data_IF_233758457169
#
_entry.id   IF_233758457169
#
_cell.length_a   1.000
_cell.length_b   1.000
_cell.length_c   1.000
_cell.angle_alpha   90.00
_cell.angle_beta   90.00
_cell.angle_gamma   90.00
#
_symmetry.space_group_name_H-M   'P 1'
#
loop_
_entity.id
_entity.type
_entity.pdbx_description
1 polymer ?
#
# COMPACT_ATOMS: atom_id res chain seq x y z
N UNK A 1 -27.22 12.95 0.44
CA UNK A 1 -26.72 14.31 1.14
C UNK A 1 -25.56 14.18 1.19
N UNK A 2 -24.85 15.35 0.02
CA UNK A 2 -23.61 15.80 0.30
C UNK A 2 -23.20 16.88 1.22
N UNK A 3 -22.80 16.49 2.30
CA UNK A 3 -21.79 17.79 2.97
C UNK A 3 -21.11 18.24 2.68
N UNK A 4 -21.04 19.06 1.86
CA UNK A 4 -19.66 20.45 1.38
C UNK A 4 -18.50 20.08 2.98
N UNK A 5 -17.57 19.62 2.53
CA UNK A 5 -16.51 20.19 3.88
C UNK A 5 -15.31 21.32 3.15
N UNK A 6 -16.45 22.58 3.52
CA UNK A 6 -15.46 23.86 3.43
C UNK A 6 -14.13 23.87 4.27
N UNK A 7 -13.30 23.97 3.32
CA UNK A 7 -11.53 23.91 3.52
C UNK A 7 -11.26 25.62 3.57
N UNK A 8 -11.89 25.92 5.09
CA UNK A 8 -11.20 27.32 5.09
C UNK A 8 -9.58 27.43 5.24
N UNK A 9 -9.15 28.07 4.32
CA UNK A 9 -7.60 28.37 3.80
C UNK A 9 -6.95 29.55 5.20
N UNK A 10 -6.20 28.71 5.93
CA UNK A 10 -5.50 29.18 6.39
C UNK A 10 -4.11 29.49 6.24
N UNK A 11 -4.21 30.73 5.97
CA UNK A 11 -2.59 31.40 5.82
C UNK A 11 -1.83 31.07 7.26
N UNK A 12 -0.61 30.80 6.68
CA UNK A 12 0.59 30.11 7.52
C UNK A 12 1.28 31.32 7.42
N UNK A 13 0.94 32.03 8.22
CA UNK A 13 1.92 33.21 8.65
C UNK A 13 2.74 32.87 10.23
N UNK A 14 4.01 33.09 9.66
CA UNK A 14 5.40 33.03 10.87
C UNK A 14 5.07 33.69 12.13
N UNK A 15 5.51 32.59 13.37
CA UNK A 15 5.94 33.78 14.23
C UNK A 15 7.13 32.90 15.13
N UNK A 16 7.91 33.39 15.15
CA UNK A 16 9.22 33.13 15.22
C UNK A 16 9.33 33.28 16.84
N UNK A 17 9.88 32.86 18.04
CA UNK A 17 10.87 33.24 19.17
C UNK A 17 11.59 32.19 19.85
N UNK A 18 12.74 32.72 19.52
CA UNK A 18 14.02 32.03 21.10
C UNK A 18 14.09 30.47 21.12
N UNK A 19 15.89 30.90 21.53
CA UNK A 19 16.42 29.55 22.03
C UNK A 19 16.28 30.15 23.87
N UNK A 20 16.53 28.83 24.14
CA UNK A 20 17.30 28.70 25.83
C UNK A 20 17.68 27.21 25.92
N UNK A 21 18.87 27.13 25.88
CA UNK A 21 20.00 25.68 25.93
C UNK A 21 19.10 25.48 27.48
N UNK A 22 19.48 23.67 27.92
CA UNK A 22 20.16 23.16 28.91
C UNK A 22 20.55 21.84 28.93
N UNK A 23 21.58 21.84 29.05
CA UNK A 23 23.16 20.51 29.02
C UNK A 23 22.88 20.22 30.42
N UNK A 24 23.05 18.61 30.86
CA UNK A 24 23.10 18.18 32.05
C UNK A 24 23.55 16.68 31.79
N UNK A 25 24.30 15.78 31.72
CA UNK A 25 25.03 14.48 32.71
C UNK A 25 24.14 13.36 32.51
N UNK A 26 25.03 12.61 31.65
CA UNK A 26 25.60 10.64 31.84
C UNK A 26 25.06 9.99 33.21
N UNK A 27 24.73 9.04 33.22
CA UNK A 27 24.96 8.18 33.30
C UNK A 27 25.41 6.94 32.59
N UNK A 28 26.24 5.88 32.94
CA UNK A 28 27.14 4.82 32.02
C UNK A 28 26.51 3.22 33.16
N UNK A 29 26.26 2.61 32.43
CA UNK A 29 25.98 1.34 32.82
C UNK A 29 26.63 0.09 31.79
N UNK A 30 27.42 -0.69 31.89
CA UNK A 30 28.11 -1.59 30.98
C UNK A 30 27.37 -2.94 31.31
N UNK A 31 27.30 -3.74 30.27
CA UNK A 31 27.06 -4.98 30.34
C UNK A 31 27.89 -5.67 29.13
N UNK A 32 28.19 -6.79 29.27
CA UNK A 32 28.99 -8.11 28.13
C UNK A 32 27.95 -9.20 28.15
N UNK A 33 28.01 -9.60 26.74
CA UNK A 33 28.18 -11.00 26.92
C UNK A 33 28.12 -11.47 25.29
N UNK A 34 28.31 -12.48 25.29
CA UNK A 34 29.11 -12.72 23.56
C UNK A 34 27.77 -13.85 23.06
N UNK A 35 28.25 -13.54 21.31
CA UNK A 35 27.21 -14.49 19.88
C UNK A 35 27.79 -14.35 19.00
N UNK A 36 28.40 -15.54 18.38
CA UNK A 36 29.20 -15.64 17.48
C UNK A 36 28.64 -15.19 16.40
N UNK A 37 29.62 -14.44 15.30
CA UNK A 37 28.94 -14.17 14.09
C UNK A 37 28.63 -15.57 13.29
N UNK A 38 27.66 -15.93 12.39
CA UNK A 38 27.73 -16.69 11.80
C UNK A 38 27.74 -16.22 10.23
N UNK A 39 28.46 -16.33 9.61
CA UNK A 39 28.93 -15.75 7.88
C UNK A 39 27.75 -16.48 7.38
N UNK A 40 26.71 -16.32 6.59
CA UNK A 40 25.44 -16.35 5.93
C UNK A 40 26.32 -15.61 4.42
N UNK A 41 27.04 -16.73 3.37
CA UNK A 41 27.22 -16.65 1.78
C UNK A 41 26.04 -16.91 1.36
N UNK A 42 25.74 -15.71 0.75
CA UNK A 42 24.24 -15.71 0.06
C UNK A 42 25.19 -15.48 -1.31
N UNK A 43 24.72 -16.60 -2.11
CA UNK A 43 25.51 -16.56 -3.48
C UNK A 43 23.92 -16.54 -4.59
N UNK A 44 25.03 -15.17 -5.30
CA UNK A 44 23.32 -14.74 -6.58
C UNK A 44 23.84 -15.48 -7.29
N UNK A 45 22.44 -16.66 -7.59
CA UNK A 45 22.26 -16.97 -9.14
C UNK A 45 21.72 -15.58 -9.43
N UNK A 46 22.51 -15.45 -10.23
CA UNK A 46 21.74 -14.08 -11.75
C UNK A 46 21.52 -15.27 -12.83
N UNK A 47 19.79 -15.09 -12.33
CA UNK A 47 19.66 -16.09 -13.99
C UNK A 47 18.51 -14.12 -14.54
N UNK A 48 19.46 -14.14 -15.40
CA UNK A 48 19.30 -13.24 -16.99
C UNK A 48 18.15 -13.36 -17.93
N UNK A 49 16.62 -13.15 -17.56
CA UNK A 49 16.19 -13.64 -18.64
C UNK A 49 15.76 -12.44 -19.69
N UNK A 50 16.47 -12.66 -21.26
CA UNK A 50 16.55 -11.91 -22.24
C UNK A 50 15.42 -11.76 -22.83
N UNK A 51 14.53 -10.84 -22.87
CA UNK A 51 13.22 -10.63 -23.56
C UNK A 51 13.52 -10.21 -24.62
N UNK A 52 14.35 -11.13 -25.83
CA UNK A 52 14.38 -10.65 -27.48
C UNK A 52 12.96 -10.41 -27.91
N UNK A 53 12.24 -9.12 -28.12
CA UNK A 53 11.28 -9.03 -29.11
C UNK A 53 11.78 -8.83 -30.45
N UNK A 54 10.79 -10.08 -30.76
CA UNK A 54 10.99 -10.19 -32.55
C UNK A 54 10.38 -8.60 -32.66
N UNK A 55 10.23 -7.44 -33.78
CA UNK A 55 10.33 -6.33 -33.87
C UNK A 55 10.01 -6.19 -35.41
N UNK A 56 8.15 -5.82 -35.77
CA UNK A 56 7.99 -5.19 -37.25
C UNK A 56 9.02 -3.94 -37.56
N UNK A 57 9.35 -4.28 -38.60
CA UNK A 57 10.04 -2.92 -39.03
C UNK A 57 9.53 -1.41 -39.50
N UNK A 58 8.81 -1.01 -38.74
CA UNK A 58 7.69 -0.35 -39.28
C UNK A 58 7.11 0.56 -38.03
N UNK A 59 8.32 1.33 -37.40
CA UNK A 59 8.12 2.39 -36.13
C UNK A 59 9.68 3.12 -36.04
N UNK A 60 10.76 3.70 -36.59
CA UNK A 60 11.85 4.24 -36.44
C UNK A 60 11.59 5.44 -36.33
N UNK A 61 10.44 6.15 -36.41
CA UNK A 61 10.55 7.99 -36.38
C UNK A 61 10.23 8.49 -35.02
N UNK A 62 9.99 7.86 -34.17
CA UNK A 62 9.15 8.21 -32.90
C UNK A 62 9.94 8.20 -31.76
N UNK A 63 11.51 7.32 -31.87
CA UNK A 63 12.25 7.31 -30.77
C UNK A 63 12.92 8.46 -30.17
N UNK A 64 13.01 9.17 -30.74
CA UNK A 64 13.53 10.81 -30.17
C UNK A 64 12.91 11.85 -29.49
N UNK A 65 11.85 11.55 -29.36
CA UNK A 65 10.49 12.21 -28.62
C UNK A 65 11.02 12.02 -26.85
N UNK A 66 11.34 10.92 -26.45
CA UNK A 66 11.31 10.23 -25.35
C UNK A 66 12.78 11.29 -24.60
N UNK A 67 12.68 12.35 -24.21
CA UNK A 67 13.50 13.03 -23.81
C UNK A 67 13.18 12.36 -22.21
N UNK A 68 14.59 11.51 -21.98
CA UNK A 68 14.11 10.35 -20.48
C UNK A 68 13.71 12.15 -19.39
N UNK A 69 12.21 11.42 -18.95
CA UNK A 69 11.79 12.63 -17.85
C UNK A 69 13.10 11.90 -17.13
N UNK A 70 14.00 13.23 -16.01
CA UNK A 70 14.40 12.92 -14.92
C UNK A 70 13.53 12.58 -13.74
N UNK A 71 13.83 11.08 -13.75
CA UNK A 71 13.75 10.56 -12.21
C UNK A 71 13.73 11.34 -10.92
N UNK A 72 12.53 11.94 -10.55
CA UNK A 72 13.18 12.15 -8.56
C UNK A 72 13.27 11.06 -7.99
N UNK A 73 14.33 10.86 -6.82
CA UNK A 73 13.94 10.16 -5.73
C UNK A 73 14.14 10.86 -4.42
N UNK A 74 14.07 10.29 -3.12
CA UNK A 74 14.13 10.77 -2.09
C UNK A 74 15.28 11.61 -1.75
N UNK A 75 16.71 11.26 -2.94
CA UNK A 75 17.72 12.40 -2.32
C UNK A 75 17.48 13.96 -2.86
N UNK A 76 16.92 13.68 -3.90
CA UNK A 76 16.02 14.96 -4.29
C UNK A 76 15.21 15.92 -4.15
N UNK A 77 14.36 15.56 -2.38
CA UNK A 77 13.53 16.22 -1.48
C UNK A 77 14.57 17.54 -0.99
N UNK A 78 13.90 18.21 -0.52
CA UNK A 78 14.65 19.61 -0.13
C UNK A 78 14.93 19.59 1.85
N UNK A 79 15.29 18.01 2.03
CA UNK A 79 15.50 18.04 3.31
C UNK A 79 16.86 18.38 3.75
N UNK A 80 16.54 19.80 4.96
CA UNK A 80 17.91 19.95 5.43
C UNK A 80 19.06 18.79 6.00
N UNK A 81 20.04 18.42 5.71
CA UNK A 81 21.13 17.64 6.06
C UNK A 81 20.73 17.03 7.43
N UNK A 82 20.42 15.93 7.29
CA UNK A 82 19.78 14.60 9.04
C UNK A 82 19.25 13.84 8.89
N UNK A 83 19.11 12.96 9.78
CA UNK A 83 18.59 11.61 9.39
C UNK A 83 17.08 11.70 9.94
N UNK A 84 16.61 13.11 10.85
CA UNK A 84 15.60 13.11 11.12
C UNK A 84 14.02 13.28 10.05
N UNK A 85 14.20 14.17 9.66
CA UNK A 85 13.65 14.45 8.29
C UNK A 85 13.00 13.28 7.58
N UNK A 86 14.52 12.13 7.41
CA UNK A 86 14.29 10.75 6.46
C UNK A 86 13.62 10.13 7.14
N UNK A 87 13.48 9.71 8.59
CA UNK A 87 12.69 9.05 9.52
C UNK A 87 10.95 9.66 9.17
N UNK A 88 10.51 11.07 9.40
CA UNK A 88 9.66 11.40 9.36
C UNK A 88 8.62 11.22 8.19
N UNK A 89 9.91 11.03 7.17
CA UNK A 89 9.74 11.11 5.41
C UNK A 89 8.59 9.65 5.69
N UNK A 90 9.57 8.50 5.75
CA UNK A 90 9.12 7.10 5.61
C UNK A 90 8.03 6.75 6.71
N UNK A 91 8.17 6.60 7.67
CA UNK A 91 6.95 7.10 9.43
C UNK A 91 5.87 7.69 9.18
N UNK A 92 6.04 8.98 8.84
CA UNK A 92 4.66 9.92 8.93
C UNK A 92 4.11 10.56 7.73
N UNK A 93 5.42 10.86 6.63
CA UNK A 93 4.81 11.32 5.25
C UNK A 93 4.15 10.14 4.73
N UNK A 94 4.76 9.12 4.44
CA UNK A 94 4.28 7.90 3.30
C UNK A 94 3.09 7.48 3.93
N UNK A 95 2.61 6.83 5.43
CA UNK A 95 1.72 6.34 5.68
C UNK A 95 0.35 7.83 5.58
N UNK A 96 0.91 8.88 5.85
CA UNK A 96 -0.20 9.40 5.76
C UNK A 96 -0.83 9.91 3.62
N UNK A 97 0.20 9.60 3.30
CA UNK A 97 -0.25 10.05 1.35
C UNK A 97 -0.83 8.61 0.98
N UNK A 98 -0.55 7.60 1.83
CA UNK A 98 -1.09 5.70 1.65
C UNK A 98 -2.40 5.72 2.02
N UNK A 99 -2.82 6.51 3.52
CA UNK A 99 -4.22 6.66 3.88
C UNK A 99 -4.85 7.60 3.19
N UNK A 100 -4.63 8.70 2.56
CA UNK A 100 -5.56 9.39 1.56
C UNK A 100 -5.97 8.78 0.18
N UNK A 101 -4.76 8.14 -0.07
CA UNK A 101 -4.76 7.32 -1.14
C UNK A 101 -5.73 6.01 -1.48
N UNK A 102 -5.59 5.78 -0.16
CA UNK A 102 -6.65 4.48 0.33
C UNK A 102 -7.95 4.87 0.37
N UNK A 103 -8.22 5.86 0.75
CA UNK A 103 -9.71 6.53 1.00
C UNK A 103 -10.62 6.78 -0.73
N UNK A 104 -9.59 6.86 -1.36
CA UNK A 104 -10.22 7.67 -2.43
C UNK A 104 -10.86 6.64 -3.56
N UNK A 105 -11.97 6.84 -4.53
CA UNK A 105 -12.61 6.28 -5.44
C UNK A 105 -12.02 5.72 -6.63
N UNK A 106 -11.14 5.94 -6.36
CA UNK A 106 -9.74 5.96 -7.92
C UNK A 106 -8.24 5.64 -7.50
N UNK A 107 -7.80 4.63 -6.88
CA UNK A 107 -6.50 4.55 -6.34
C UNK A 107 -5.45 4.95 -7.63
N UNK A 108 -5.92 4.60 -8.35
CA UNK A 108 -5.05 4.31 -9.92
C UNK A 108 -4.99 5.32 -10.57
N UNK A 109 -5.71 6.35 -10.61
CA UNK A 109 -5.69 7.97 -11.05
C UNK A 109 -5.00 8.65 -9.75
N UNK A 110 -5.15 8.27 -8.67
CA UNK A 110 -4.97 9.28 -7.32
C UNK A 110 -3.42 10.10 -8.01
N UNK A 111 -2.52 9.75 -8.94
CA UNK A 111 -1.16 10.64 -9.32
C UNK A 111 -1.52 12.19 -9.79
N UNK A 112 -3.20 12.08 -10.56
CA UNK A 112 -3.95 13.17 -11.28
C UNK A 112 -4.23 14.62 -10.07
N UNK A 113 -4.38 13.86 -8.96
CA UNK A 113 -5.49 14.91 -7.75
C UNK A 113 -4.27 14.79 -6.83
N UNK A 114 -2.83 14.40 -6.49
CA UNK A 114 -2.54 14.13 -5.36
C UNK A 114 -1.73 15.49 -5.07
N UNK A 115 -1.41 16.47 -5.58
CA UNK A 115 -1.12 18.23 -5.75
C UNK A 115 -1.63 18.57 -3.49
N UNK A 116 -2.59 18.75 -3.98
CA UNK A 116 -3.56 19.56 -2.92
C UNK A 116 -3.05 18.42 -1.72
N UNK A 117 -3.39 17.32 -1.32
CA UNK A 117 -2.76 16.93 -0.61
C UNK A 117 -1.59 16.71 0.42
N UNK A 118 -0.83 16.75 -0.76
CA UNK A 118 0.74 16.61 -0.76
C UNK A 118 1.41 17.60 -0.06
N UNK A 119 0.53 18.73 -0.67
CA UNK A 119 0.97 20.11 -0.13
C UNK A 119 0.33 19.98 1.62
N UNK A 120 -0.92 19.86 1.97
CA UNK A 120 -1.55 19.37 3.10
C UNK A 120 -0.58 18.70 4.09
N UNK A 121 -0.31 17.71 3.59
CA UNK A 121 0.42 16.95 4.93
C UNK A 121 1.80 17.32 4.61
N UNK A 122 2.58 17.95 3.66
CA UNK A 122 3.66 18.22 3.51
C UNK A 122 3.90 19.80 4.66
N UNK A 123 3.04 20.71 4.76
CA UNK A 123 2.60 21.35 5.86
C UNK A 123 2.63 20.96 7.11
N UNK A 124 1.96 20.01 7.45
CA UNK A 124 1.89 19.56 8.67
C UNK A 124 2.82 18.78 9.37
N UNK A 125 3.82 18.02 8.31
CA UNK A 125 4.45 16.80 9.03
C UNK A 125 6.07 17.64 8.74
N UNK A 126 6.22 18.90 7.91
CA UNK A 126 7.33 19.85 7.65
C UNK A 126 7.23 21.36 7.73
N UNK A 127 6.71 21.81 9.13
CA UNK A 127 6.07 23.41 8.91
C UNK A 127 7.64 23.95 9.07
N UNK A 128 8.53 23.62 9.10
CA UNK A 128 9.75 24.47 8.74
C UNK A 128 10.49 24.47 7.90
N UNK A 129 10.04 23.56 6.70
CA UNK A 129 10.24 23.34 5.27
C UNK A 129 9.36 24.00 4.69
N UNK A 130 9.67 24.93 3.65
CA UNK A 130 9.08 25.68 2.79
C UNK A 130 9.32 25.22 1.43
N UNK A 131 7.82 24.38 0.96
CA UNK A 131 7.50 23.96 -0.50
C UNK A 131 7.29 25.10 -1.44
N UNK A 132 8.55 25.18 -1.95
CA UNK A 132 8.69 26.33 -3.41
C UNK A 132 7.70 25.70 -4.53
N UNK A 133 7.27 25.96 -5.87
CA UNK A 133 6.98 25.44 -7.05
C UNK A 133 7.91 24.31 -7.23
N UNK A 134 8.89 24.63 -7.25
CA UNK A 134 10.59 23.37 -7.98
C UNK A 134 10.49 22.60 -7.32
N UNK A 135 10.51 22.35 -5.62
CA UNK A 135 10.64 21.74 -4.35
C UNK A 135 9.14 20.90 -4.41
N UNK A 136 7.90 21.60 -4.74
CA UNK A 136 7.07 20.28 -5.13
C UNK A 136 6.70 19.77 -6.30
N UNK A 137 7.18 20.34 -7.56
CA UNK A 137 7.47 19.10 -8.58
C UNK A 137 8.34 18.38 -8.47
N UNK A 138 9.42 18.13 -7.78
CA UNK A 138 10.23 17.15 -7.30
C UNK A 138 9.48 16.44 -6.40
N UNK A 139 8.68 16.75 -5.40
CA UNK A 139 7.96 16.08 -4.48
C UNK A 139 7.11 15.51 -5.19
N UNK A 140 6.28 15.53 -5.94
CA UNK A 140 5.54 14.90 -6.76
C UNK A 140 5.90 14.04 -7.72
N UNK A 141 7.16 14.27 -7.93
CA UNK A 141 7.78 13.07 -8.72
C UNK A 141 8.25 11.88 -8.20
N UNK A 142 8.52 11.98 -6.89
CA UNK A 142 8.88 10.78 -5.37
C UNK A 142 7.66 10.57 -5.49
N UNK A 143 6.82 11.51 -5.30
CA UNK A 143 4.96 10.82 -4.63
C UNK A 143 4.67 10.09 -5.61
N UNK A 144 4.59 9.77 -6.74
CA UNK A 144 4.41 9.51 -7.93
C UNK A 144 4.61 7.85 -8.07
N UNK A 145 5.81 7.90 -7.77
CA UNK A 145 6.81 6.32 -7.70
C UNK A 145 6.02 5.80 -6.51
N UNK A 146 6.06 6.15 -5.45
CA UNK A 146 5.19 6.06 -4.29
C UNK A 146 3.93 5.32 -4.62
N UNK A 147 3.14 5.70 -4.99
CA UNK A 147 1.68 5.24 -5.28
C UNK A 147 1.72 4.37 -6.25
N UNK A 148 2.83 4.52 -7.21
CA UNK A 148 3.49 3.52 -8.33
C UNK A 148 3.18 2.14 -7.71
N UNK A 149 4.49 2.23 -6.40
CA UNK A 149 4.74 0.86 -5.67
C UNK A 149 4.40 0.23 -4.81
N UNK A 150 3.42 1.28 -3.94
CA UNK A 150 2.20 1.12 -3.47
C UNK A 150 1.29 0.11 -4.10
N UNK A 151 0.64 0.54 -5.20
CA UNK A 151 -0.06 -0.72 -6.05
C UNK A 151 0.92 -2.07 -6.00
N UNK A 152 1.69 -1.72 -6.88
CA UNK A 152 2.53 -2.72 -6.95
C UNK A 152 2.69 -3.99 -6.02
N UNK A 153 3.19 -3.16 -5.16
CA UNK A 153 3.18 -4.56 -3.14
C UNK A 153 1.73 -5.16 -2.85
N UNK A 154 0.58 -4.13 -3.07
CA UNK A 154 -0.67 -4.53 -3.18
C UNK A 154 -0.67 -5.54 -4.26
N UNK A 155 -0.63 -6.04 -5.30
CA UNK A 155 -0.91 -6.61 -6.28
C UNK A 155 0.27 -7.73 -5.94
N UNK A 156 1.16 -7.25 -5.65
CA UNK A 156 2.39 -8.53 -5.07
C UNK A 156 1.80 -9.61 -3.75
N UNK A 157 1.26 -8.51 -3.34
CA UNK A 157 0.71 -9.35 -1.66
C UNK A 157 -0.33 -10.47 -2.33
N UNK A 158 -1.45 -10.13 -3.01
CA UNK A 158 -2.34 -10.23 -3.79
C UNK A 158 -2.05 -11.54 -4.16
N UNK A 159 -0.86 -12.17 -4.67
CA UNK A 159 -0.27 -13.08 -5.46
C UNK A 159 0.11 -13.47 -4.25
N UNK A 160 0.66 -13.38 -3.54
CA UNK A 160 1.64 -13.76 -2.56
C UNK A 160 0.40 -15.03 -1.82
N UNK A 161 -0.26 -13.96 -0.65
CA UNK A 161 -1.47 -14.54 -0.07
C UNK A 161 -2.18 -15.87 -0.70
N UNK A 162 -2.21 -16.24 -1.86
CA UNK A 162 -3.05 -17.29 -2.45
C UNK A 162 -1.69 -18.26 -2.43
N UNK A 163 -0.58 -18.28 -2.81
CA UNK A 163 0.53 -18.86 -2.55
C UNK A 163 0.62 -19.52 -1.34
N UNK A 164 0.53 -18.93 -0.61
CA UNK A 164 0.82 -18.82 1.45
C UNK A 164 -0.70 -19.91 1.52
N UNK A 165 -1.64 -19.78 0.95
CA UNK A 165 -2.74 -20.90 1.09
C UNK A 165 -2.26 -21.62 0.61
N UNK A 166 -1.30 -22.34 -0.31
CA UNK A 166 -1.38 -23.57 -1.18
C UNK A 166 0.30 -24.20 -0.45
N UNK A 167 1.30 -23.63 0.00
CA UNK A 167 2.35 -23.82 1.26
C UNK A 167 1.99 -24.19 2.62
N UNK A 168 0.43 -23.85 2.87
CA UNK A 168 0.70 -24.09 4.12
C UNK A 168 -0.52 -24.70 4.48
N UNK A 169 -1.67 -25.22 3.85
CA UNK A 169 -3.00 -25.86 3.90
C UNK A 169 -2.59 -27.13 3.17
N UNK A 170 -2.29 -28.34 3.97
CA UNK A 170 -2.34 -29.26 3.85
C UNK A 170 -2.78 -30.23 3.16
N UNK A 171 -4.21 -29.84 2.53
CA UNK A 171 -5.05 -30.30 1.49
C UNK A 171 -4.78 -29.97 -0.37
N UNK A 172 -3.39 -28.80 0.15
CA UNK A 172 -2.47 -28.52 -1.32
C UNK A 172 -1.29 -28.87 -1.26
N UNK A 173 -0.79 -29.89 0.02
CA UNK A 173 0.35 -30.41 -0.20
C UNK A 173 1.36 -30.65 -1.28
N UNK A 174 0.23 -31.56 -2.14
CA UNK A 174 0.50 -32.31 -3.51
C UNK A 174 -0.64 -31.89 -4.36
N UNK A 175 -0.42 -30.54 -4.12
CA UNK A 175 -1.64 -30.20 -5.53
C UNK A 175 -1.00 -29.69 -6.69
N UNK A 176 -1.10 -30.47 -7.63
CA UNK A 176 -1.09 -29.72 -9.25
C UNK A 176 -1.42 -28.70 -9.13
N UNK A 177 -1.07 -28.23 -10.37
CA UNK A 177 -0.93 -26.60 -10.98
C UNK A 177 -2.50 -26.80 -11.56
N UNK A 178 -3.35 -27.80 -12.23
CA UNK A 178 -4.39 -28.14 -12.43
C UNK A 178 -5.35 -28.34 -11.00
N UNK A 179 -5.18 -28.17 -10.18
CA UNK A 179 -6.12 -28.50 -8.92
C UNK A 179 -6.18 -27.02 -8.68
N UNK A 180 -5.16 -26.64 -8.38
CA UNK A 180 -4.73 -25.07 -7.73
C UNK A 180 -5.61 -23.74 -8.78
N UNK A 181 -5.96 -24.39 -10.09
CA UNK A 181 -6.38 -23.74 -11.27
C UNK A 181 -7.97 -23.85 -11.27
N UNK A 182 -8.29 -25.23 -10.58
CA UNK A 182 -9.77 -25.68 -10.67
C UNK A 182 -10.13 -24.62 -8.97
N UNK A 183 -9.46 -24.89 -8.35
CA UNK A 183 -9.68 -23.71 -7.28
C UNK A 183 -9.70 -22.44 -7.47
N UNK A 184 -8.58 -21.95 -8.46
CA UNK A 184 -8.72 -20.35 -8.69
C UNK A 184 -10.22 -20.08 -9.04
N UNK A 185 -10.68 -21.23 -10.03
CA UNK A 185 -11.51 -20.81 -10.96
C UNK A 185 -13.37 -20.70 -9.94
N UNK A 186 -12.92 -22.17 -9.16
CA UNK A 186 -14.25 -21.91 -8.42
C UNK A 186 -14.00 -21.15 -7.32
N UNK A 187 -13.31 -20.10 -6.83
CA UNK A 187 -12.81 -18.81 -6.31
C UNK A 187 -13.56 -17.85 -7.06
N UNK A 188 -13.64 -17.57 -7.80
CA UNK A 188 -13.93 -16.50 -8.81
C UNK A 188 -14.77 -16.55 -8.83
N UNK A 189 -16.02 -17.99 -9.30
CA UNK A 189 -17.37 -18.01 -9.73
C UNK A 189 -18.14 -17.18 -8.31
N UNK A 190 -18.93 -16.62 -8.46
CA UNK A 190 -19.75 -15.50 -8.30
C UNK A 190 -18.67 -14.55 -6.92
N UNK A 191 -17.89 -14.24 -7.10
CA UNK A 191 -16.43 -13.78 -6.11
C UNK A 191 -16.78 -14.84 -4.91
N UNK A 192 -16.96 -15.82 -4.34
CA UNK A 192 -16.83 -16.57 -3.70
C UNK A 192 -15.27 -15.94 -2.58
N UNK A 193 -13.82 -15.86 -3.64
CA UNK A 193 -13.47 -15.29 -3.11
C UNK A 193 -12.84 -14.34 -1.56
N UNK A 194 -14.03 -13.55 -1.93
CA UNK A 194 -14.90 -12.00 -1.31
C UNK A 194 -15.11 -12.26 0.01
N UNK A 195 -15.81 -13.72 0.45
CA UNK A 195 -16.97 -13.92 1.54
C UNK A 195 -16.24 -15.09 2.36
N UNK A 196 -16.40 -14.45 3.67
CA UNK A 196 -15.42 -15.19 4.89
C UNK A 196 -16.47 -16.88 4.97
N UNK A 197 -17.63 -16.72 4.30
CA UNK A 197 -18.56 -17.78 4.26
C UNK A 197 -19.55 -17.80 2.85
N UNK A 198 -18.52 -18.65 1.68
CA UNK A 198 -19.34 -18.00 0.23
C UNK A 198 -20.93 -18.78 0.43
N UNK A 199 -20.93 -20.05 0.94
CA UNK A 199 -22.07 -21.10 0.78
C UNK A 199 -23.43 -21.19 1.62
N UNK A 200 -22.95 -19.95 2.71
CA UNK A 200 -24.10 -19.74 3.59
C UNK A 200 -25.15 -18.61 3.06
N UNK A 201 -26.11 -18.88 2.56
CA UNK A 201 -27.22 -17.86 2.27
C UNK A 201 -27.67 -17.01 3.64
N UNK A 202 -27.32 -15.57 3.25
CA UNK A 202 -27.74 -14.58 3.99
C UNK A 202 -27.34 -13.69 5.14
N UNK A 203 -25.74 -14.79 5.22
CA UNK A 203 -24.58 -14.15 6.26
C UNK A 203 -23.03 -14.65 5.74
N UNK A 204 -22.95 -14.27 4.23
CA UNK A 204 -21.51 -14.31 3.80
C UNK A 204 -20.62 -13.60 3.94
N UNK A 205 -20.61 -12.77 4.84
CA UNK A 205 -19.77 -11.66 5.17
C UNK A 205 -18.30 -10.93 4.35
N UNK A 206 -18.95 -10.29 3.72
CA UNK A 206 -18.39 -9.86 2.27
C UNK A 206 -17.07 -8.97 2.75
N UNK A 207 -16.35 -9.24 2.25
CA UNK A 207 -14.97 -8.69 2.46
C UNK A 207 -13.81 -9.16 3.73
N UNK A 208 -14.38 -10.24 4.44
CA UNK A 208 -14.32 -11.26 5.34
C UNK A 208 -13.48 -12.49 5.13
N UNK A 209 -13.25 -12.53 3.97
CA UNK A 209 -12.45 -13.87 3.53
C UNK A 209 -10.94 -13.81 3.75
N UNK A 210 -9.93 -14.69 4.41
CA UNK A 210 -9.03 -15.06 4.55
C UNK A 210 -8.30 -14.41 3.96
N UNK A 211 -8.36 -14.27 2.16
CA UNK A 211 -7.32 -13.78 1.34
C UNK A 211 -7.60 -12.35 1.27
N UNK A 212 -8.49 -11.92 1.27
CA UNK A 212 -8.34 -10.18 1.52
C UNK A 212 -8.28 -9.64 2.69
N UNK A 213 -8.42 -10.67 4.22
CA UNK A 213 -8.28 -9.66 4.77
C UNK A 213 -6.50 -9.83 5.20
N UNK A 214 -5.81 -10.93 5.03
CA UNK A 214 -4.52 -11.16 4.81
C UNK A 214 -3.73 -10.01 4.48
N UNK A 215 -4.07 -9.62 2.79
CA UNK A 215 -3.27 -8.58 1.89
C UNK A 215 -3.79 -7.37 2.50
N UNK A 216 -5.26 -7.02 2.82
CA UNK A 216 -5.59 -5.81 3.34
C UNK A 216 -4.50 -5.10 4.92
N UNK A 217 -4.34 -6.36 5.62
CA UNK A 217 -3.84 -5.94 6.99
C UNK A 217 -2.43 -5.77 6.67
N UNK A 218 -1.62 -5.82 5.41
CA UNK A 218 -0.77 -5.37 4.93
C UNK A 218 -0.39 -3.54 4.08
N UNK A 219 -1.43 -3.61 3.74
CA UNK A 219 -1.93 -2.28 3.73
C UNK A 219 -1.71 -1.49 4.68
N UNK A 220 -2.96 -1.99 6.10
CA UNK A 220 -2.55 -1.38 7.28
C UNK A 220 -1.57 -0.97 7.89
N UNK A 221 -0.79 -2.39 7.76
CA UNK A 221 0.90 -1.75 8.40
C UNK A 221 1.28 -0.61 7.29
N UNK A 222 1.21 -0.27 6.54
CA UNK A 222 2.33 0.50 6.07
C UNK A 222 1.09 2.20 6.01
N UNK A 223 0.14 2.02 6.59
CA UNK A 223 -0.14 3.65 7.10
C UNK A 223 -0.72 3.44 8.84
N UNK A 224 0.05 2.40 9.69
CA UNK A 224 -0.67 2.69 10.51
C UNK A 224 0.11 3.68 11.68
N UNK A 225 1.01 4.33 10.63
CA UNK A 225 1.71 5.88 11.50
C UNK A 225 1.24 6.88 11.16
N UNK A 226 0.33 7.01 10.07
CA UNK A 226 -0.47 8.32 9.83
C UNK A 226 -1.20 8.86 10.76
N UNK A 227 -0.91 10.16 11.18
CA UNK A 227 -1.23 11.00 11.94
C UNK A 227 -2.75 11.64 11.60
N UNK A 228 -2.87 11.47 10.62
CA UNK A 228 -3.92 12.07 9.28
C UNK A 228 -5.34 10.73 9.21
N UNK A 229 -6.37 11.24 9.31
CA UNK A 229 -7.44 10.01 8.75
C UNK A 229 -8.49 10.73 8.03
N UNK A 230 -8.49 10.18 6.60
CA UNK A 230 -9.15 10.13 5.18
C UNK A 230 -10.22 9.72 5.36
N UNK A 231 -10.54 8.87 6.70
CA UNK A 231 -12.24 8.38 6.54
C UNK A 231 -11.86 6.62 5.86
N UNK A 232 -12.85 6.06 5.62
CA UNK A 232 -13.24 4.86 5.39
C UNK A 232 -12.12 4.28 3.62
N UNK A 233 -11.33 3.58 3.95
CA UNK A 233 -10.27 3.16 2.94
C UNK A 233 -10.99 2.85 1.47
N UNK A 234 -11.98 2.90 1.47
CA UNK A 234 -12.51 2.24 0.38
C UNK A 234 -11.78 2.02 -1.02
N UNK A 235 -11.17 2.58 -1.31
CA UNK A 235 -10.30 2.72 -2.20
C UNK A 235 -9.27 1.63 -2.03
N UNK A 236 -8.46 1.37 -0.87
CA UNK A 236 -7.59 -0.10 -0.37
C UNK A 236 -8.41 -1.30 -0.48
N UNK A 237 -9.74 -1.24 0.02
CA UNK A 237 -9.92 -2.24 0.20
C UNK A 237 -10.70 -3.04 -1.53
N UNK A 238 -11.16 -2.13 -2.35
CA UNK A 238 -11.10 -2.73 -3.43
C UNK A 238 -9.85 -2.97 -4.46
N UNK A 239 -9.20 -1.91 -4.19
CA UNK A 239 -7.58 -2.48 -4.90
C UNK A 239 -6.78 -3.75 -4.33
N UNK A 240 -6.99 -3.86 -2.62
CA UNK A 240 -6.47 -5.40 -2.05
C UNK A 240 -7.46 -6.26 -3.23
N UNK A 241 -8.97 -6.27 -3.40
CA UNK A 241 -9.97 -7.36 -3.75
C UNK A 241 -9.27 -7.90 -5.60
N UNK A 242 -9.29 -6.41 -6.36
CA UNK A 242 -8.78 -6.74 -7.51
C UNK A 242 -7.53 -7.35 -7.21
N UNK A 243 -6.28 -6.55 -6.30
CA UNK A 243 -5.35 -7.91 -6.11
C UNK A 243 -5.28 -8.93 -6.14
N UNK A 244 -6.02 -10.08 -5.09
CA UNK A 244 -6.69 -11.02 -4.50
C UNK A 244 -7.42 -11.90 -6.39
N UNK A 245 -8.30 -11.28 -7.01
CA UNK A 245 -8.88 -11.26 -8.48
C UNK A 245 -8.12 -11.25 -9.37
N UNK A 246 -6.70 -10.69 -9.25
CA UNK A 246 -6.02 -11.01 -10.33
C UNK A 246 -4.81 -12.00 -10.22
N UNK A 247 -4.57 -12.53 -8.81
CA UNK A 247 -3.58 -13.36 -8.29
C UNK A 247 -4.02 -14.40 -8.27
N UNK A 248 -5.96 -15.05 -8.43
CA UNK A 248 -6.25 -16.14 -9.07
C UNK A 248 -6.74 -16.46 -10.62
N UNK A 249 -6.85 -15.41 -11.01
CA UNK A 249 -6.95 -15.09 -12.69
C UNK A 249 -5.45 -15.70 -13.36
N UNK A 250 -4.52 -15.56 -12.70
CA UNK A 250 -3.19 -15.67 -13.05
C UNK A 250 -3.45 -17.16 -12.77
N UNK A 251 -3.64 -18.16 -11.93
CA UNK A 251 -3.41 -19.41 -11.52
C UNK A 251 -4.53 -20.09 -12.43
N UNK A 252 -5.85 -19.32 -12.28
CA UNK A 252 -6.47 -20.34 -13.38
C UNK A 252 -6.17 -20.30 -15.15
N UNK A 253 -5.23 -18.93 -15.34
CA UNK A 253 -4.36 -18.61 -16.83
C UNK A 253 -3.58 -19.73 -17.05
N UNK A 254 -2.73 -19.99 -15.66
CA UNK A 254 -1.63 -20.80 -16.22
C UNK A 254 0.03 -19.94 -16.02
N UNK A 255 0.18 -18.85 -14.86
CA UNK A 255 1.33 -18.34 -14.49
C UNK A 255 1.46 -17.12 -15.58
N UNK A 256 0.81 -16.70 -16.74
CA UNK A 256 1.25 -15.47 -17.27
C UNK A 256 0.32 -14.42 -17.26
N UNK A 257 0.84 -13.15 -16.75
CA UNK A 257 0.01 -11.93 -16.89
C UNK A 257 1.40 -11.31 -16.14
N UNK A 258 0.76 -9.81 -17.08
CA UNK A 258 1.65 -8.32 -16.94
C UNK A 258 0.94 -7.95 -15.51
N UNK A 259 2.10 -6.94 -15.33
CA UNK A 259 1.98 -6.16 -13.86
C UNK A 259 0.75 -5.69 -13.11
N UNK A 260 0.82 -5.29 -12.06
CA UNK A 260 -0.37 -4.91 -11.55
C UNK A 260 -0.66 -3.36 -11.78
N UNK A 261 -1.34 -2.88 -13.56
CA UNK A 261 -0.89 -1.95 -13.66
C UNK A 261 -2.69 -1.23 -14.18
N UNK A 262 -2.77 0.08 -14.33
CA UNK A 262 -3.75 0.44 -14.91
C UNK A 262 -4.94 -0.24 -15.88
N UNK A 263 -4.33 -0.60 -16.69
CA UNK A 263 -5.30 -1.05 -17.39
C UNK A 263 -4.60 -2.97 -17.45
N UNK A 264 -5.69 -3.94 -17.46
CA UNK A 264 -6.74 -4.14 -17.21
C UNK A 264 -7.56 -3.38 -15.58
N UNK A 265 -6.57 -3.48 -14.71
CA UNK A 265 -6.87 -3.62 -13.29
C UNK A 265 -7.58 -2.46 -12.62
N UNK A 266 -7.22 -1.31 -13.22
CA UNK A 266 -7.59 0.21 -12.76
C UNK A 266 -9.37 0.65 -12.55
N UNK A 267 -9.69 -0.09 -14.03
CA UNK A 267 -10.99 -0.40 -14.38
C UNK A 267 -12.15 -1.22 -13.37
N UNK A 268 -11.68 -2.55 -13.46
CA UNK A 268 -11.63 -3.84 -12.05
C UNK A 268 -11.75 -2.97 -10.47
N UNK A 269 -10.64 -2.06 -10.36
CA UNK A 269 -10.60 -1.53 -8.87
C UNK A 269 -11.61 -0.11 -9.06
N UNK A 270 -12.11 0.22 -10.15
CA UNK A 270 -13.30 1.36 -10.06
C UNK A 270 -14.50 0.25 -9.45
N UNK A 271 -14.88 -0.65 -10.27
CA UNK A 271 -16.31 -1.65 -10.64
C UNK A 271 -16.43 -2.18 -9.11
N UNK A 272 -14.96 -2.40 -8.10
CA UNK A 272 -15.16 -2.71 -6.83
C UNK A 272 -15.31 -1.26 -5.38
N UNK A 273 -14.75 -0.52 -6.38
CA UNK A 273 -14.91 0.68 -5.58
C UNK A 273 -16.54 0.63 -4.91
N UNK A 274 -17.31 0.82 -5.87
CA UNK A 274 -18.86 0.55 -5.67
C UNK A 274 -19.66 0.11 -5.14
N UNK A 275 -18.82 -1.12 -4.82
CA UNK A 275 -19.45 -2.67 -3.71
C UNK A 275 -18.76 -1.92 -2.12
N UNK A 276 -17.61 -1.24 -2.00
CA UNK A 276 -16.54 -0.63 -0.89
C UNK A 276 -17.82 -0.12 -0.16
N UNK A 277 -18.15 1.13 -1.19
CA UNK A 277 -18.81 2.23 -0.44
C UNK A 277 -20.21 1.71 0.07
N UNK A 278 -20.76 0.60 -0.02
CA UNK A 278 -21.81 0.28 0.21
C UNK A 278 -21.41 -0.32 1.55
N UNK A 279 -20.13 -0.88 2.03
CA UNK A 279 -20.00 -1.40 3.54
C UNK A 279 -20.39 -0.10 4.53
N UNK A 280 -21.80 -0.92 5.35
CA UNK A 280 -22.15 0.26 6.48
C UNK A 280 -20.98 0.19 7.15
N UNK A 281 -20.49 1.05 9.22
CA UNK A 281 -20.26 0.80 9.85
C UNK A 281 -19.84 -0.46 10.26
N UNK A 282 -20.86 -1.08 10.73
CA UNK A 282 -21.25 -2.20 11.84
C UNK A 282 -20.21 -4.06 10.09
N UNK A 283 -20.60 -3.30 9.10
CA UNK A 283 -19.61 -4.34 8.11
C UNK A 283 -18.28 -3.97 8.10
N UNK A 284 -18.04 -2.71 8.40
CA UNK A 284 -16.62 -2.18 8.36
C UNK A 284 -16.15 -3.12 9.65
N UNK A 285 -16.56 -2.51 10.92
CA UNK A 285 -16.22 -3.15 12.36
C UNK A 285 -16.16 -4.75 12.39
N UNK A 286 -16.74 -5.90 11.22
CA UNK A 286 -16.82 -6.80 10.97
C UNK A 286 -15.24 -7.09 10.37
N UNK A 287 -14.73 -6.54 9.39
CA UNK A 287 -13.59 -6.55 8.88
C UNK A 287 -12.57 -6.17 9.17
N UNK A 288 -12.82 -5.29 9.99
CA UNK A 288 -11.56 -5.36 11.31
C UNK A 288 -10.96 -6.01 11.91
N UNK A 289 -12.33 -6.58 12.54
CA UNK A 289 -12.11 -7.75 13.32
C UNK A 289 -11.12 -8.46 12.89
N UNK A 290 -11.86 -9.04 12.04
CA UNK A 290 -11.01 -10.30 10.89
C UNK A 290 -9.98 -9.94 10.98
N UNK A 291 -9.13 -9.01 10.19
CA UNK A 291 -7.92 -8.21 9.96
C UNK A 291 -7.29 -8.13 11.22
N UNK A 292 -7.35 -7.76 12.39
CA UNK A 292 -6.61 -7.82 13.16
C UNK A 292 -6.23 -9.39 14.06
N UNK A 293 -6.91 -10.41 13.79
CA UNK A 293 -5.62 -11.98 13.19
C UNK A 293 -4.83 -11.62 12.63
N UNK A 294 -4.91 -11.46 11.26
CA UNK A 294 -3.85 -11.86 10.43
C UNK A 294 -2.85 -10.20 10.63
N UNK A 295 -3.21 -9.21 11.31
CA UNK A 295 -2.25 -8.11 11.51
C UNK A 295 -1.40 -8.70 12.74
N UNK A 296 -1.89 -9.32 14.03
CA UNK A 296 -1.62 -9.72 14.71
C UNK A 296 -0.01 -10.84 14.90
N UNK A 297 -0.32 -11.52 13.35
CA UNK A 297 0.45 -12.63 12.82
C UNK A 297 1.72 -12.19 12.28
N UNK A 298 1.19 -10.72 11.82
CA UNK A 298 2.81 -10.39 10.96
C UNK A 298 3.06 -9.86 11.96
N UNK A 299 2.91 -9.07 12.85
CA UNK A 299 3.34 -8.12 13.93
C UNK A 299 4.50 -9.01 14.91
N UNK A 300 3.76 -10.09 15.87
CA UNK A 300 3.86 -11.05 16.45
C UNK A 300 2.86 -10.06 17.86
N UNK A 301 3.09 -11.01 18.95
CA UNK A 301 2.30 -10.21 20.37
C UNK A 301 2.68 -8.64 20.38
N UNK A 302 2.28 -7.71 20.13
CA UNK A 302 2.58 -6.34 20.60
C UNK A 302 1.55 -6.05 21.63
N UNK A 303 2.23 -5.77 22.46
CA UNK A 303 1.64 -4.55 23.74
C UNK A 303 0.37 -3.80 23.59
N UNK A 304 0.71 -3.34 22.30
CA UNK A 304 0.21 -2.20 22.17
C UNK A 304 -1.15 -2.51 21.26
N UNK A 305 -2.27 -2.21 21.65
CA UNK A 305 -3.99 -2.40 21.15
C UNK A 305 -3.65 -1.84 19.66
N UNK A 306 -3.90 -2.42 18.61
CA UNK A 306 -3.87 -1.96 17.16
C UNK A 306 -4.10 -0.67 17.06
N UNK A 307 -4.32 0.31 16.35
CA UNK A 307 -4.78 1.69 16.34
C UNK A 307 -6.18 1.70 15.69
N UNK A 308 -6.95 0.89 16.51
CA UNK A 308 -8.15 1.81 16.03
C UNK A 308 -7.85 2.83 16.26
N UNK A 309 -7.77 3.19 14.79
CA UNK A 309 -8.11 5.03 13.82
C UNK A 309 -9.63 4.44 14.50
N UNK A 310 -9.92 5.52 15.45
CA UNK A 310 -11.24 5.71 15.80
C UNK A 310 -11.88 6.59 14.43
N UNK A 311 -12.66 5.23 13.33
CA UNK A 311 -12.95 5.37 12.49
C UNK A 311 -14.26 5.87 12.85
N UNK A 312 -14.55 7.33 13.42
CA UNK A 312 -15.38 8.08 13.47
C UNK A 312 -16.34 8.06 11.69
N UNK A 313 -17.16 7.08 11.94
CA UNK A 313 -17.58 6.47 10.71
C UNK A 313 -19.22 7.42 10.69
#
# INVERSE_FOLDING_TARGET
MKSAVTASGSNCASRGVIHEDNNTTSQASQNVEHGSQSTRTTAQMGITLNNAAVGTEHDWQDANSRRSRRRYSVADLPFPHGSTYMHTWRNIFIPSLLTWAGSIQDPFGANTHVEGTVREIWCLVYPDILLGPKEMQITLGVVDNILNNWRSDIGKAGYKAIMDIWDNDPSFELASLEECAIYAESALKGFRFVYQYPDVMGSRAAFCSDLITKVYAKHLQRIEKSPVNYGPQIGALALVTVAVERGLTLFKDGVKGTGFIEEPWGRKVREWVSATERVDGDRWEKIIKQLQIHYQAIKGPTRVPFPLIKLDW
#
